data_IF_834665938355
#
_entry.id   IF_834665938355
#
_cell.length_a   1.000
_cell.length_b   1.000
_cell.length_c   1.000
_cell.angle_alpha   90.00
_cell.angle_beta   90.00
_cell.angle_gamma   90.00
#
_symmetry.space_group_name_H-M   'P 1'
#
loop_
_entity.id
_entity.type
_entity.pdbx_description
1 polymer ?
#
# COMPACT_ATOMS: atom_id res chain seq x y z
N UNK A 1 -1.18 6.89 -98.79
CA UNK A 1 -0.90 5.60 -98.85
C UNK A 1 -0.93 4.96 -97.53
N UNK A 2 -1.27 3.94 -96.99
CA UNK A 2 -1.94 3.34 -95.97
C UNK A 2 -1.26 3.46 -94.81
N UNK A 3 -2.07 3.23 -93.16
CA UNK A 3 -2.77 2.37 -93.02
C UNK A 3 -2.20 1.10 -92.32
N UNK A 4 -1.76 1.28 -91.19
CA UNK A 4 -2.45 -0.07 -90.72
C UNK A 4 -2.82 0.00 -89.02
N UNK A 5 -3.63 -0.54 -88.28
CA UNK A 5 -4.10 -0.84 -86.69
C UNK A 5 -3.30 -2.33 -86.64
N UNK A 6 -2.85 -2.15 -85.25
CA UNK A 6 -4.24 -3.80 -84.63
C UNK A 6 -3.96 -3.32 -83.20
N UNK A 7 -4.95 -3.72 -82.63
CA UNK A 7 -5.39 -3.59 -80.98
C UNK A 7 -4.82 -4.84 -80.20
N UNK A 8 -4.64 -4.85 -79.08
CA UNK A 8 -5.37 -5.81 -77.83
C UNK A 8 -5.30 -5.67 -76.69
N UNK A 9 -6.27 -6.06 -76.18
CA UNK A 9 -6.70 -6.00 -74.41
C UNK A 9 -6.30 -6.82 -73.61
N UNK A 10 -5.91 -6.66 -72.32
CA UNK A 10 -6.20 -7.48 -71.33
C UNK A 10 -6.61 -6.66 -69.98
N UNK A 11 -7.80 -6.75 -69.81
CA UNK A 11 -8.19 -6.55 -68.17
C UNK A 11 -7.51 -7.11 -67.44
N UNK A 12 -7.16 -7.49 -65.96
CA UNK A 12 -7.58 -8.06 -65.07
C UNK A 12 -7.57 -6.91 -63.68
N UNK A 13 -8.61 -6.53 -62.98
CA UNK A 13 -9.23 -6.18 -62.10
C UNK A 13 -8.28 -7.44 -60.79
N UNK A 14 -7.74 -6.79 -59.99
CA UNK A 14 -8.00 -7.89 -58.28
C UNK A 14 -7.53 -6.50 -57.28
N UNK A 15 -8.37 -6.67 -56.28
CA UNK A 15 -9.00 -5.52 -55.47
C UNK A 15 -7.51 -5.47 -54.24
N UNK A 16 -8.23 -4.53 -53.83
CA UNK A 16 -7.20 -4.00 -52.38
C UNK A 16 -8.09 -2.85 -51.69
N UNK A 17 -9.43 -2.67 -51.80
CA UNK A 17 -10.12 -1.94 -50.62
C UNK A 17 -10.32 -2.65 -49.59
N UNK A 18 -9.80 -2.71 -48.54
CA UNK A 18 -9.54 -3.31 -47.11
C UNK A 18 -10.32 -1.83 -46.48
N UNK A 19 -11.52 -1.45 -46.70
CA UNK A 19 -12.57 -0.51 -45.82
C UNK A 19 -12.29 -0.94 -44.70
N UNK A 20 -11.87 -0.02 -43.86
CA UNK A 20 -12.10 0.40 -42.64
C UNK A 20 -13.23 0.10 -41.71
N UNK A 21 -13.19 -0.78 -41.05
CA UNK A 21 -14.10 -1.74 -40.29
C UNK A 21 -13.71 -0.98 -38.60
N UNK A 22 -13.48 0.39 -38.53
CA UNK A 22 -13.29 0.94 -37.09
C UNK A 22 -14.80 0.63 -36.87
N UNK A 23 -15.47 0.01 -35.90
CA UNK A 23 -16.85 -0.30 -35.02
C UNK A 23 -16.58 0.87 -34.41
N UNK A 24 -17.77 1.91 -34.65
CA UNK A 24 -18.30 3.02 -33.50
C UNK A 24 -19.29 2.21 -32.78
N UNK A 25 -18.44 2.38 -31.64
CA UNK A 25 -19.18 1.89 -30.36
C UNK A 25 -19.93 3.20 -30.01
N UNK A 26 -21.23 3.02 -29.57
CA UNK A 26 -21.83 3.56 -29.19
C UNK A 26 -21.86 4.37 -27.68
N UNK A 27 -21.28 5.51 -27.45
CA UNK A 27 -20.57 6.08 -26.23
C UNK A 27 -21.70 5.98 -24.71
N UNK A 28 -20.62 5.81 -23.92
CA UNK A 28 -21.03 5.62 -22.49
C UNK A 28 -20.86 7.34 -22.22
N UNK A 29 -21.75 7.90 -21.78
CA UNK A 29 -21.60 9.63 -21.55
C UNK A 29 -20.93 9.62 -20.07
N UNK A 30 -19.84 9.54 -19.68
CA UNK A 30 -19.68 9.54 -18.41
C UNK A 30 -18.05 9.80 -18.21
N UNK A 31 -17.03 9.41 -19.00
CA UNK A 31 -15.69 8.37 -18.86
C UNK A 31 -14.73 9.25 -19.50
N UNK A 32 -15.39 10.73 -20.75
CA UNK A 32 -14.83 10.80 -21.57
C UNK A 32 -13.40 11.42 -21.88
N UNK A 33 -12.83 11.90 -20.66
CA UNK A 33 -11.75 12.71 -20.49
C UNK A 33 -10.48 11.82 -20.24
N UNK A 34 -11.04 10.24 -20.31
CA UNK A 34 -10.03 9.94 -19.71
C UNK A 34 -9.04 9.35 -21.21
N UNK A 35 -7.25 10.12 -21.31
CA UNK A 35 -6.88 9.18 -22.15
C UNK A 35 -6.57 7.86 -22.00
N UNK A 36 -6.58 7.11 -23.67
CA UNK A 36 -6.84 5.83 -23.87
C UNK A 36 -5.43 5.40 -22.90
N UNK A 37 -5.30 3.92 -22.19
CA UNK A 37 -4.07 3.41 -21.87
C UNK A 37 -3.06 3.33 -22.81
N UNK A 38 -1.74 3.37 -22.56
CA UNK A 38 -0.63 3.49 -23.03
C UNK A 38 -0.34 1.69 -23.43
N UNK A 39 0.33 1.57 -24.67
CA UNK A 39 0.42 0.55 -25.48
C UNK A 39 1.86 -0.14 -25.24
N UNK A 40 2.62 -1.22 -25.09
CA UNK A 40 3.61 -1.83 -25.43
C UNK A 40 4.67 -1.02 -26.39
N UNK A 41 4.05 -0.85 -27.61
CA UNK A 41 4.72 -0.23 -28.48
C UNK A 41 4.85 1.42 -27.62
N UNK A 42 4.20 2.08 -27.34
CA UNK A 42 4.54 3.27 -27.27
C UNK A 42 5.82 3.27 -25.76
N UNK A 43 5.21 1.99 -25.06
CA UNK A 43 6.35 2.14 -23.83
C UNK A 43 7.93 2.09 -24.30
N UNK A 44 7.99 1.01 -25.16
CA UNK A 44 8.92 0.92 -25.93
C UNK A 44 9.91 2.13 -26.57
N UNK A 45 8.77 2.80 -27.55
CA UNK A 45 9.65 4.12 -28.00
C UNK A 45 9.53 5.04 -26.71
N UNK A 46 9.54 5.20 -25.59
CA UNK A 46 8.99 6.22 -24.51
C UNK A 46 10.54 5.78 -23.98
N UNK A 47 10.72 4.97 -23.89
CA UNK A 47 12.23 4.32 -23.28
C UNK A 47 13.06 4.61 -24.31
N UNK A 48 13.22 4.56 -25.90
CA UNK A 48 13.90 4.85 -26.69
C UNK A 48 14.17 6.15 -26.67
N UNK A 49 12.98 7.46 -26.26
CA UNK A 49 13.26 8.92 -26.92
C UNK A 49 13.29 9.85 -25.85
N UNK A 50 13.38 9.01 -24.43
CA UNK A 50 13.19 9.79 -23.19
C UNK A 50 14.41 10.38 -23.14
N UNK A 51 15.57 9.74 -23.31
CA UNK A 51 17.37 10.28 -23.19
C UNK A 51 17.54 11.33 -23.82
N UNK A 52 16.77 11.40 -25.25
CA UNK A 52 17.11 12.53 -26.14
C UNK A 52 16.47 13.63 -25.55
N UNK A 53 15.29 13.54 -24.63
CA UNK A 53 14.64 15.02 -24.24
C UNK A 53 15.09 15.33 -22.69
N UNK A 54 15.77 14.49 -21.74
CA UNK A 54 16.33 14.55 -21.35
C UNK A 54 18.09 15.40 -21.41
N UNK A 55 18.82 15.04 -22.53
CA UNK A 55 19.78 15.44 -23.06
C UNK A 55 19.20 17.16 -23.49
N UNK A 56 18.61 17.23 -24.16
CA UNK A 56 18.23 18.34 -24.74
C UNK A 56 17.48 19.68 -23.53
N UNK A 57 17.05 18.71 -22.60
CA UNK A 57 16.82 19.53 -21.09
C UNK A 57 18.45 20.25 -20.58
N UNK A 58 18.63 19.18 -20.39
CA UNK A 58 20.60 19.36 -20.21
C UNK A 58 21.30 20.32 -20.84
N UNK A 59 21.14 20.76 -22.28
CA UNK A 59 21.75 21.86 -22.65
C UNK A 59 20.91 23.36 -22.61
N UNK A 60 19.67 23.15 -22.34
CA UNK A 60 19.40 24.45 -21.85
C UNK A 60 19.59 25.22 -20.96
N UNK A 61 20.46 26.04 -21.08
CA UNK A 61 20.70 26.75 -19.31
C UNK A 61 19.97 27.10 -18.54
N UNK A 62 18.92 27.82 -19.38
CA UNK A 62 17.42 27.84 -18.46
C UNK A 62 16.79 26.81 -17.65
N UNK A 63 17.35 25.68 -17.76
CA UNK A 63 16.55 24.35 -16.96
C UNK A 63 18.36 23.63 -16.52
N UNK A 64 18.74 23.84 -16.39
CA UNK A 64 20.54 23.29 -15.98
C UNK A 64 20.27 22.87 -14.33
N UNK A 65 19.79 24.25 -13.80
CA UNK A 65 20.06 23.87 -12.40
C UNK A 65 18.63 23.34 -11.71
N UNK A 66 17.98 22.72 -12.22
CA UNK A 66 15.89 22.52 -11.78
C UNK A 66 16.36 21.01 -12.46
N UNK A 67 17.73 19.92 -12.46
CA UNK A 67 17.51 18.85 -12.54
C UNK A 67 16.72 18.63 -14.24
N UNK A 68 17.54 17.49 -15.00
CA UNK A 68 17.14 17.28 -16.10
C UNK A 68 15.91 16.48 -16.21
N UNK A 69 14.71 16.81 -15.66
CA UNK A 69 13.78 15.81 -15.10
C UNK A 69 12.21 16.77 -16.16
N UNK A 70 11.88 16.40 -16.76
CA UNK A 70 10.91 17.49 -18.01
C UNK A 70 9.93 17.21 -16.59
N UNK A 71 9.60 16.62 -15.74
CA UNK A 71 8.26 16.09 -14.69
C UNK A 71 8.52 17.52 -13.70
N UNK A 72 9.44 17.44 -13.81
CA UNK A 72 9.96 18.78 -12.27
C UNK A 72 9.41 20.23 -12.63
N UNK A 73 10.03 20.87 -14.34
CA UNK A 73 9.87 22.16 -14.91
C UNK A 73 8.31 22.05 -14.60
N UNK A 74 7.54 23.43 -14.08
CA UNK A 74 6.39 23.27 -14.25
C UNK A 74 6.46 24.39 -15.97
N UNK A 75 5.25 24.43 -16.39
CA UNK A 75 4.94 24.66 -17.66
C UNK A 75 5.72 24.00 -18.86
N UNK A 76 6.16 23.05 -18.49
CA UNK A 76 7.41 22.29 -20.01
C UNK A 76 6.24 21.37 -20.55
N UNK A 77 5.26 21.53 -20.34
CA UNK A 77 4.38 20.51 -21.61
C UNK A 77 4.19 22.43 -22.47
N UNK A 78 4.00 23.11 -22.31
CA UNK A 78 3.51 24.27 -23.10
C UNK A 78 4.50 25.56 -23.71
N UNK A 79 6.25 24.61 -23.53
CA UNK A 79 7.50 24.65 -23.80
C UNK A 79 7.28 25.07 -24.97
N UNK A 80 7.70 25.93 -25.69
CA UNK A 80 7.15 25.92 -28.16
C UNK A 80 8.45 25.40 -28.13
N UNK A 81 9.37 25.37 -27.47
CA UNK A 81 10.59 24.60 -28.52
C UNK A 81 11.04 23.18 -28.03
N UNK A 82 10.50 23.01 -26.56
CA UNK A 82 10.39 21.52 -26.00
C UNK A 82 9.20 20.73 -26.76
N UNK A 83 7.83 21.24 -27.41
CA UNK A 83 7.29 20.99 -27.96
C UNK A 83 7.30 20.62 -29.76
N UNK A 84 8.29 21.77 -29.85
CA UNK A 84 8.98 21.06 -31.20
C UNK A 84 9.52 20.04 -31.49
N UNK A 85 10.77 19.63 -30.15
CA UNK A 85 11.48 18.58 -30.00
C UNK A 85 10.62 16.98 -30.15
N UNK A 86 9.47 17.25 -29.27
CA UNK A 86 8.33 16.47 -29.21
C UNK A 86 7.95 16.21 -30.75
N UNK A 87 7.59 16.84 -31.44
CA UNK A 87 7.17 16.75 -32.63
C UNK A 87 7.88 15.93 -33.69
N UNK A 88 9.23 16.44 -33.59
CA UNK A 88 10.05 15.89 -34.08
C UNK A 88 10.43 14.58 -34.04
N UNK A 89 10.17 14.03 -32.84
CA UNK A 89 10.36 11.90 -32.50
C UNK A 89 8.60 11.91 -32.63
N UNK A 90 7.72 12.79 -32.73
CA UNK A 90 6.71 12.17 -33.44
C UNK A 90 5.65 11.90 -32.48
N UNK A 91 6.04 12.75 -31.48
CA UNK A 91 5.33 12.55 -29.47
C UNK A 91 4.27 14.06 -30.22
N UNK A 92 2.85 13.73 -29.67
CA UNK A 92 2.05 15.40 -28.72
C UNK A 92 2.45 15.16 -27.80
N UNK A 93 2.70 16.54 -27.19
CA UNK A 93 2.89 16.79 -25.40
C UNK A 93 2.36 16.34 -24.57
N UNK A 94 0.72 16.00 -25.23
CA UNK A 94 0.13 15.53 -24.28
C UNK A 94 0.22 14.19 -23.85
N UNK A 95 0.56 13.58 -25.00
CA UNK A 95 0.76 11.93 -25.29
C UNK A 95 2.16 11.70 -24.07
N UNK A 96 3.13 12.24 -24.25
CA UNK A 96 4.06 12.11 -24.22
C UNK A 96 4.13 12.24 -22.14
N UNK A 97 3.62 13.47 -21.89
CA UNK A 97 3.82 14.18 -20.85
C UNK A 97 2.44 12.79 -19.71
N UNK A 98 1.45 12.69 -20.72
CA UNK A 98 0.79 11.35 -19.88
C UNK A 98 1.41 10.16 -19.72
N UNK A 99 2.17 9.66 -20.66
CA UNK A 99 3.30 8.58 -20.20
C UNK A 99 4.51 8.96 -19.29
N UNK A 100 5.01 9.79 -19.19
CA UNK A 100 5.60 10.33 -18.19
C UNK A 100 5.14 10.02 -16.88
N UNK A 101 3.79 10.66 -16.86
CA UNK A 101 3.25 10.68 -15.54
C UNK A 101 2.82 8.92 -15.36
N UNK A 102 2.21 8.40 -16.07
CA UNK A 102 2.16 6.93 -15.75
C UNK A 102 2.97 6.42 -15.23
N UNK A 103 3.92 6.01 -16.39
CA UNK A 103 5.51 5.30 -15.44
C UNK A 103 6.21 6.06 -14.04
N UNK A 104 6.34 7.31 -13.65
CA UNK A 104 6.69 7.77 -12.84
C UNK A 104 5.11 7.62 -11.68
N UNK A 105 4.10 7.44 -11.60
CA UNK A 105 3.00 6.62 -10.67
C UNK A 105 3.43 5.34 -10.55
N UNK A 106 3.77 4.24 -11.70
CA UNK A 106 3.64 3.21 -11.75
C UNK A 106 5.44 2.71 -10.77
N UNK A 107 6.12 3.42 -11.29
CA UNK A 107 7.69 2.92 -10.11
C UNK A 107 7.14 3.48 -8.95
N UNK A 108 6.84 4.42 -8.50
CA UNK A 108 6.26 4.52 -7.31
C UNK A 108 5.65 3.82 -6.42
N UNK A 109 4.49 3.05 -7.52
CA UNK A 109 3.78 1.53 -6.68
C UNK A 109 4.40 0.54 -6.77
N UNK A 110 5.52 0.32 -7.59
CA UNK A 110 6.41 -0.49 -7.47
C UNK A 110 7.04 -0.38 -6.15
N UNK A 111 7.44 0.55 -5.90
CA UNK A 111 8.49 0.42 -4.82
C UNK A 111 7.59 0.62 -3.34
N UNK A 112 6.48 1.15 -3.40
CA UNK A 112 5.39 0.70 -2.14
C UNK A 112 5.29 -0.60 -2.20
N UNK A 113 5.40 -1.20 -3.23
CA UNK A 113 5.12 -2.52 -2.63
C UNK A 113 6.37 -3.45 -2.74
N UNK A 114 7.36 -3.20 -2.55
CA UNK A 114 8.67 -3.49 -1.84
C UNK A 114 8.64 -3.00 -0.93
N UNK A 115 8.79 -2.09 -0.75
CA UNK A 115 8.49 -1.73 0.76
C UNK A 115 7.69 -1.80 1.45
N UNK A 116 6.80 -2.33 1.31
CA UNK A 116 5.68 -3.60 1.76
C UNK A 116 5.39 -4.74 1.97
N UNK A 117 6.09 -5.26 1.33
CA UNK A 117 6.63 -6.82 1.10
C UNK A 117 8.07 -7.04 2.31
N UNK A 118 8.68 -6.12 2.23
CA UNK A 118 10.14 -5.63 3.10
C UNK A 118 9.54 -6.23 4.44
N UNK A 119 8.75 -4.69 4.67
CA UNK A 119 7.93 -4.61 6.27
C UNK A 119 7.02 -5.80 6.54
N UNK A 120 6.83 -6.27 5.92
CA UNK A 120 5.59 -7.45 6.40
C UNK A 120 6.46 -9.07 6.04
N UNK A 121 7.94 -8.70 5.81
CA UNK A 121 8.83 -10.06 6.07
C UNK A 121 9.33 -9.47 7.29
N UNK A 122 10.43 -8.44 7.70
CA UNK A 122 10.56 -8.12 8.96
C UNK A 122 9.48 -8.48 9.98
N UNK A 123 8.32 -8.00 9.88
CA UNK A 123 7.38 -8.39 11.13
C UNK A 123 7.12 -9.88 10.91
N UNK A 124 7.17 -10.71 10.29
CA UNK A 124 7.16 -12.04 10.32
C UNK A 124 8.01 -12.29 11.31
N UNK A 125 9.43 -12.52 10.65
CA UNK A 125 10.52 -12.81 11.43
C UNK A 125 10.61 -12.13 13.04
N UNK A 126 9.97 -10.81 13.25
CA UNK A 126 9.64 -10.57 14.81
C UNK A 126 8.74 -11.54 15.67
N UNK A 127 8.02 -11.47 14.78
CA UNK A 127 6.64 -12.71 15.55
C UNK A 127 7.14 -13.65 15.62
N UNK A 128 7.79 -14.43 14.71
CA UNK A 128 8.39 -15.82 14.77
C UNK A 128 9.59 -16.11 16.26
N UNK A 129 10.44 -14.55 15.96
CA UNK A 129 11.85 -14.81 16.94
C UNK A 129 10.56 -14.54 18.29
N UNK A 130 9.44 -13.65 18.63
CA UNK A 130 8.70 -13.93 19.61
C UNK A 130 8.30 -14.51 19.89
N UNK A 131 7.69 -15.57 19.29
CA UNK A 131 7.05 -16.99 19.59
C UNK A 131 7.86 -17.66 20.16
N UNK A 132 9.33 -17.93 19.98
CA UNK A 132 10.29 -18.59 19.86
C UNK A 132 11.02 -18.83 21.44
N UNK A 133 11.09 -17.27 21.43
CA UNK A 133 11.52 -16.47 22.76
C UNK A 133 10.31 -16.75 24.43
N UNK A 134 8.97 -16.58 23.20
CA UNK A 134 7.97 -17.13 25.04
C UNK A 134 8.12 -18.45 25.08
N UNK A 135 8.43 -19.38 23.80
CA UNK A 135 7.97 -20.96 24.21
C UNK A 135 9.35 -21.24 24.89
N UNK A 136 10.61 -21.01 24.68
CA UNK A 136 11.65 -20.77 25.40
C UNK A 136 11.84 -20.74 26.76
N UNK A 137 10.94 -19.20 27.25
CA UNK A 137 10.84 -19.19 28.80
C UNK A 137 9.76 -19.57 29.03
N UNK A 138 8.96 -20.61 28.65
CA UNK A 138 7.76 -21.47 29.21
C UNK A 138 8.72 -23.02 29.33
N UNK A 139 9.49 -22.73 28.56
CA UNK A 139 9.93 -24.23 28.90
C UNK A 139 11.04 -23.78 30.08
N UNK A 140 11.82 -22.99 30.09
CA UNK A 140 12.96 -23.14 31.19
C UNK A 140 11.76 -22.87 32.54
N UNK A 141 11.09 -21.54 32.21
CA UNK A 141 9.96 -21.71 33.81
C UNK A 141 9.09 -23.03 34.14
N UNK A 142 9.20 -24.35 33.04
CA UNK A 142 8.77 -25.22 33.36
C UNK A 142 9.68 -26.46 34.43
N UNK A 143 10.85 -26.08 33.58
CA UNK A 143 12.17 -26.94 34.08
C UNK A 143 12.53 -26.30 35.32
N UNK A 144 12.32 -25.11 35.64
CA UNK A 144 12.98 -24.52 37.07
C UNK A 144 11.84 -25.13 38.06
N UNK A 145 10.02 -25.05 37.72
CA UNK A 145 9.27 -25.83 38.87
C UNK A 145 9.54 -27.04 38.84
N UNK A 146 9.75 -28.01 38.03
CA UNK A 146 10.34 -29.43 37.66
C UNK A 146 11.26 -29.56 39.28
N UNK A 147 12.69 -28.93 39.03
CA UNK A 147 13.76 -28.82 39.73
C UNK A 147 13.28 -28.34 40.88
N UNK A 148 12.61 -27.53 41.37
CA UNK A 148 11.82 -26.86 42.79
C UNK A 148 11.43 -28.28 43.20
N UNK A 149 9.70 -28.83 42.56
CA UNK A 149 9.22 -29.73 43.08
C UNK A 149 9.81 -31.11 43.81
N UNK A 150 10.96 -31.53 42.68
CA UNK A 150 12.47 -32.17 42.80
C UNK A 150 12.87 -32.19 44.01
N UNK A 151 13.23 -31.06 44.20
CA UNK A 151 14.19 -30.92 45.79
C UNK A 151 13.03 -30.72 46.59
N UNK A 152 12.01 -30.30 46.84
CA UNK A 152 11.13 -30.50 48.10
C UNK A 152 10.78 -31.98 48.08
N UNK A 153 10.40 -32.50 47.05
CA UNK A 153 10.70 -34.36 47.03
C UNK A 153 12.04 -35.00 48.34
N UNK A 154 12.67 -34.44 47.87
CA UNK A 154 14.34 -35.12 48.43
C UNK A 154 14.03 -33.89 49.89
N UNK A 155 13.59 -33.36 50.10
CA UNK A 155 13.43 -32.82 51.67
C UNK A 155 12.37 -33.84 52.85
N UNK A 156 11.63 -33.18 51.83
CA UNK A 156 10.09 -34.69 52.40
C UNK A 156 10.48 -36.24 52.47
N UNK A 157 11.95 -36.74 51.75
CA UNK A 157 11.92 -37.78 51.68
C UNK A 157 12.91 -38.25 52.66
N UNK A 158 13.82 -37.29 52.97
CA UNK A 158 14.92 -37.26 53.65
C UNK A 158 14.76 -36.81 55.33
N UNK A 159 13.42 -36.11 55.50
CA UNK A 159 13.20 -35.70 56.92
C UNK A 159 12.91 -36.59 57.77
N UNK A 160 13.33 -37.08 59.07
CA UNK A 160 13.43 -38.02 59.75
C UNK A 160 12.42 -37.94 61.04
N UNK A 161 11.87 -36.65 61.19
CA UNK A 161 10.79 -36.35 62.15
C UNK A 161 9.25 -36.28 61.41
N UNK A 162 9.25 -36.66 60.20
CA UNK A 162 7.90 -36.82 59.18
C UNK A 162 7.68 -38.38 59.53
N UNK A 163 6.59 -38.35 59.99
CA UNK A 163 5.79 -40.21 60.02
C UNK A 163 5.65 -40.84 58.13
N UNK A 164 6.16 -41.89 57.85
CA UNK A 164 5.76 -42.49 56.83
C UNK A 164 4.53 -42.44 55.95
N UNK A 165 3.73 -42.36 56.74
CA UNK A 165 2.35 -42.14 56.55
C UNK A 165 2.27 -40.49 56.39
N UNK A 166 2.45 -39.83 56.80
CA UNK A 166 2.91 -38.23 56.36
C UNK A 166 3.28 -37.65 55.09
N UNK A 167 4.63 -38.52 55.04
CA UNK A 167 4.80 -38.34 53.95
C UNK A 167 4.82 -38.61 52.38
N UNK A 168 4.03 -40.05 52.62
CA UNK A 168 3.33 -40.57 51.37
C UNK A 168 2.16 -39.18 50.80
N UNK A 169 1.66 -39.04 52.25
CA UNK A 169 0.06 -37.80 51.56
C UNK A 169 1.16 -36.52 51.42
N UNK A 170 2.06 -35.65 51.39
CA UNK A 170 2.86 -34.61 51.78
C UNK A 170 3.13 -35.21 50.01
N UNK A 171 3.87 -35.98 49.69
CA UNK A 171 4.50 -36.40 48.20
C UNK A 171 3.29 -36.74 47.19
N UNK A 172 2.29 -37.06 47.61
CA UNK A 172 0.57 -37.06 46.65
C UNK A 172 0.03 -35.59 46.26
N UNK A 173 0.12 -35.04 47.49
CA UNK A 173 -0.18 -32.78 47.69
C UNK A 173 0.92 -32.67 46.03
N UNK A 174 2.44 -32.92 46.61
CA UNK A 174 3.25 -32.37 45.60
C UNK A 174 2.95 -32.66 44.19
N UNK A 175 2.78 -33.67 44.00
CA UNK A 175 2.21 -34.17 42.70
C UNK A 175 1.14 -33.96 42.27
N UNK A 176 0.14 -33.84 43.05
CA UNK A 176 -0.51 -33.35 42.46
C UNK A 176 -1.04 -31.75 41.89
N UNK A 177 -0.22 -31.21 43.17
CA UNK A 177 -0.24 -29.80 42.45
C UNK A 177 1.10 -29.20 41.44
N UNK A 178 1.75 -30.41 40.92
CA UNK A 178 2.85 -30.05 40.04
C UNK A 178 1.77 -30.31 38.58
N UNK A 179 0.86 -31.51 38.67
CA UNK A 179 0.30 -31.66 37.85
C UNK A 179 -0.92 -30.40 37.37
N UNK A 180 -1.07 -30.17 38.28
CA UNK A 180 -2.38 -28.76 38.35
C UNK A 180 -1.82 -27.63 37.58
N UNK A 181 -0.63 -27.05 38.05
CA UNK A 181 0.04 -25.98 38.25
C UNK A 181 1.27 -25.83 36.78
N UNK A 182 1.45 -26.93 36.33
CA UNK A 182 2.32 -27.13 35.37
C UNK A 182 1.66 -26.31 34.33
N UNK A 183 2.44 -25.32 33.70
CA UNK A 183 2.08 -24.48 32.50
C UNK A 183 1.74 -25.45 31.39
N UNK A 184 0.08 -26.28 30.60
CA UNK A 184 0.49 -26.78 29.68
C UNK A 184 0.89 -25.85 28.94
N UNK A 185 1.39 -26.32 27.63
CA UNK A 185 1.20 -25.63 26.68
C UNK A 185 0.19 -25.75 25.85
N UNK A 186 -0.67 -24.31 25.47
CA UNK A 186 -1.74 -23.97 25.33
C UNK A 186 -1.96 -25.25 23.59
N UNK A 187 -3.12 -26.20 23.76
CA UNK A 187 -3.27 -27.25 22.66
C UNK A 187 -3.48 -26.31 21.46
N UNK A 188 -3.45 -26.66 20.24
CA UNK A 188 -3.46 -26.04 18.80
C UNK A 188 -4.51 -25.46 19.09
N UNK A 189 -5.54 -25.89 19.43
CA UNK A 189 -7.29 -25.47 19.35
C UNK A 189 -7.26 -24.41 20.22
N UNK A 190 -6.55 -24.44 21.58
CA UNK A 190 -6.33 -23.20 22.59
C UNK A 190 -5.70 -22.14 21.33
N UNK A 191 -4.73 -22.44 20.75
CA UNK A 191 -3.73 -21.12 20.07
C UNK A 191 -5.16 -20.58 19.02
N UNK A 192 -5.52 -21.97 18.18
CA UNK A 192 -6.34 -21.03 17.10
C UNK A 192 -7.36 -20.50 18.01
N UNK A 193 -8.50 -20.93 18.94
CA UNK A 193 -9.73 -20.03 19.44
C UNK A 193 -8.83 -18.64 20.12
N UNK A 194 -7.69 -18.83 20.96
CA UNK A 194 -6.71 -17.25 21.14
C UNK A 194 -6.73 -16.54 20.21
N UNK A 195 -6.25 -17.01 18.83
CA UNK A 195 -6.14 -16.23 18.08
C UNK A 195 -7.75 -15.39 17.07
N UNK A 196 -8.39 -16.61 16.80
CA UNK A 196 -9.92 -16.35 16.44
C UNK A 196 -10.54 -15.32 17.40
N UNK A 197 -10.40 -15.22 19.08
CA UNK A 197 -10.51 -14.17 19.96
C UNK A 197 -9.87 -12.83 19.59
N UNK A 198 -8.89 -13.23 19.11
CA UNK A 198 -7.66 -11.74 18.97
C UNK A 198 -8.49 -10.93 17.45
N UNK A 199 -8.82 -11.84 16.78
CA UNK A 199 -8.91 -11.35 15.35
C UNK A 199 -10.52 -11.01 15.50
N UNK A 200 -11.39 -11.49 16.19
CA UNK A 200 -12.67 -10.76 16.81
C UNK A 200 -12.76 -9.41 17.62
N UNK A 201 -11.53 -9.58 18.39
CA UNK A 201 -11.34 -8.46 19.14
C UNK A 201 -10.95 -7.09 18.24
N UNK A 202 -10.13 -7.85 17.67
CA UNK A 202 -9.59 -5.84 16.23
C UNK A 202 -10.89 -5.99 15.88
N UNK A 203 -11.72 -7.03 14.85
CA UNK A 203 -12.81 -6.50 13.96
C UNK A 203 -13.79 -5.73 14.85
N UNK A 204 -13.87 -6.09 15.88
CA UNK A 204 -14.83 -5.59 16.78
C UNK A 204 -14.46 -3.94 17.35
N UNK A 205 -13.03 -3.75 17.28
CA UNK A 205 -12.27 -2.32 17.79
C UNK A 205 -12.58 -2.08 16.26
N UNK A 206 -12.36 -2.10 15.37
CA UNK A 206 -12.40 -1.37 14.11
C UNK A 206 -13.89 -0.93 14.02
N UNK A 207 -14.79 -1.75 13.70
CA UNK A 207 -16.12 -1.33 13.64
C UNK A 207 -16.95 -0.26 14.86
N UNK A 208 -16.27 -0.25 16.30
CA UNK A 208 -16.63 0.58 17.47
C UNK A 208 -15.88 2.00 16.64
N UNK A 209 -14.69 2.08 15.94
CA UNK A 209 -13.69 3.22 15.63
C UNK A 209 -14.79 4.07 14.33
N UNK A 210 -15.52 3.01 13.34
CA UNK A 210 -16.07 3.63 12.11
C UNK A 210 -17.36 3.83 12.83
N UNK A 211 -17.79 3.24 13.59
CA UNK A 211 -19.53 3.68 14.38
C UNK A 211 -19.07 5.05 15.10
N UNK A 212 -18.31 4.97 15.78
CA UNK A 212 -18.43 6.16 16.54
C UNK A 212 -17.33 7.51 15.80
N UNK A 213 -16.95 7.38 14.66
CA UNK A 213 -16.31 8.64 13.73
C UNK A 213 -17.46 9.66 13.32
N UNK A 214 -17.55 10.56 13.79
CA UNK A 214 -18.52 11.80 13.34
C UNK A 214 -18.45 12.24 11.69
N UNK A 215 -16.96 12.03 11.19
CA UNK A 215 -16.57 12.54 10.05
C UNK A 215 -17.27 11.49 8.65
N UNK A 216 -17.82 10.25 8.92
CA UNK A 216 -17.98 9.56 7.92
C UNK A 216 -19.75 9.38 7.78
N UNK A 217 -20.18 9.55 6.45
CA UNK A 217 -21.22 10.08 6.36
C UNK A 217 -21.99 8.40 6.60
N UNK A 218 -23.39 8.27 6.69
CA UNK A 218 -24.25 7.24 6.94
C UNK A 218 -23.93 5.79 6.14
N UNK A 219 -23.34 6.27 4.58
CA UNK A 219 -23.67 5.49 3.91
C UNK A 219 -22.19 5.00 4.01
N UNK A 220 -21.50 5.75 3.76
CA UNK A 220 -19.80 5.55 4.22
C UNK A 220 -19.75 4.63 5.10
N UNK A 221 -20.01 4.67 6.39
CA UNK A 221 -20.10 3.87 8.13
C UNK A 221 -20.73 2.23 7.29
N UNK A 222 -22.00 2.37 6.44
CA UNK A 222 -22.62 1.22 6.21
C UNK A 222 -21.50 0.34 5.36
N UNK A 223 -20.88 0.62 4.38
CA UNK A 223 -20.35 0.14 3.33
C UNK A 223 -18.95 -0.23 4.30
N UNK A 224 -18.45 0.35 4.92
CA UNK A 224 -17.02 -0.02 6.13
C UNK A 224 -17.55 -1.36 6.66
N UNK A 225 -18.71 -1.23 7.67
CA UNK A 225 -19.23 -2.17 8.61
C UNK A 225 -19.55 -3.07 7.74
N UNK A 226 -20.34 -3.50 6.47
CA UNK A 226 -20.31 -4.26 5.80
C UNK A 226 -19.27 -4.93 5.20
N UNK A 227 -17.69 -4.46 4.79
CA UNK A 227 -16.83 -5.06 4.39
C UNK A 227 -16.19 -5.58 5.70
N UNK A 228 -16.34 -4.88 6.98
CA UNK A 228 -16.18 -5.60 7.93
C UNK A 228 -16.20 -6.86 8.53
N UNK A 229 -17.74 -6.95 8.12
CA UNK A 229 -18.57 -8.06 8.31
C UNK A 229 -18.06 -9.45 7.10
N UNK A 230 -17.53 -8.89 6.21
CA UNK A 230 -17.41 -9.96 4.99
C UNK A 230 -16.16 -10.54 5.64
N UNK A 231 -15.22 -9.33 6.16
CA UNK A 231 -14.02 -10.00 6.38
C UNK A 231 -13.94 -10.85 7.98
N UNK A 232 -15.04 -10.57 8.60
CA UNK A 232 -15.05 -11.43 9.97
C UNK A 232 -15.49 -12.81 9.86
N UNK A 233 -16.34 -13.08 8.93
CA UNK A 233 -16.98 -14.61 8.34
C UNK A 233 -15.99 -15.23 7.18
N UNK A 234 -15.41 -14.13 6.69
CA UNK A 234 -14.36 -15.01 5.92
C UNK A 234 -12.93 -15.58 6.38
N UNK A 235 -12.66 -15.50 7.85
CA UNK A 235 -11.40 -15.93 8.89
C UNK A 235 -11.41 -17.43 9.03
N UNK A 236 -10.52 -17.96 8.53
CA UNK A 236 -9.69 -19.74 8.71
C UNK A 236 -8.72 -19.03 9.13
N UNK A 237 -8.60 -19.87 10.46
CA UNK A 237 -7.67 -19.55 11.15
C UNK A 237 -6.78 -20.41 10.73
N UNK A 238 -6.62 -21.87 9.51
CA UNK A 238 -5.99 -23.02 9.40
C UNK A 238 -5.25 -22.31 8.12
N UNK A 239 -5.08 -20.91 7.63
CA UNK A 239 -5.15 -20.69 6.23
C UNK A 239 -4.88 -18.69 6.57
N UNK A 240 -2.94 -18.40 7.11
CA UNK A 240 -2.10 -17.55 7.63
C UNK A 240 -3.24 -16.80 6.41
N UNK A 241 -3.97 -15.76 6.28
CA UNK A 241 -4.15 -14.72 5.69
C UNK A 241 -2.86 -14.02 5.43
N UNK A 242 -2.14 -14.26 4.56
CA UNK A 242 -1.19 -13.00 3.79
C UNK A 242 -1.81 -11.82 3.42
N UNK A 243 -2.87 -11.03 3.48
CA UNK A 243 -3.33 -9.73 3.07
C UNK A 243 -4.80 -9.54 3.71
N UNK A 244 -4.77 -9.23 4.81
CA UNK A 244 -5.45 -7.87 5.87
C UNK A 244 -4.86 -6.87 6.09
N UNK A 245 -4.53 -6.27 4.85
CA UNK A 245 -4.44 -4.70 4.41
C UNK A 245 -5.90 -4.04 4.62
N UNK A 246 -5.60 -3.29 5.99
CA UNK A 246 -7.13 -2.87 5.99
C UNK A 246 -7.88 -2.55 5.01
N UNK A 247 -9.18 -2.78 4.77
CA UNK A 247 -9.72 -2.26 3.57
C UNK A 247 -10.16 -1.06 3.54
N UNK A 248 -9.05 0.01 3.56
CA UNK A 248 -9.06 1.51 3.12
C UNK A 248 -7.99 1.95 2.73
N UNK A 249 -7.71 2.48 1.86
CA UNK A 249 -6.64 2.96 1.48
C UNK A 249 -5.59 3.50 2.66
N UNK A 250 -4.51 3.20 2.67
CA UNK A 250 -3.43 3.83 3.58
C UNK A 250 -3.50 5.64 3.50
N UNK A 251 -3.94 6.15 3.15
CA UNK A 251 -4.39 7.42 2.46
C UNK A 251 -5.90 7.73 2.94
N UNK A 252 -6.77 6.95 2.94
CA UNK A 252 -7.99 7.05 3.89
C UNK A 252 -7.82 7.08 5.35
N UNK A 253 -7.18 6.20 6.23
CA UNK A 253 -6.60 5.80 7.26
C UNK A 253 -5.42 7.49 7.75
N UNK A 254 -5.00 7.28 6.92
CA UNK A 254 -3.28 8.55 7.09
C UNK A 254 -4.53 10.22 7.13
N UNK A 255 -5.41 10.07 6.57
CA UNK A 255 -6.29 11.45 6.60
C UNK A 255 -7.09 11.56 8.00
N UNK A 256 -7.66 10.41 7.91
CA UNK A 256 -8.37 9.82 9.60
C UNK A 256 -7.59 10.52 10.64
N UNK A 257 -6.39 9.83 10.40
CA UNK A 257 -5.40 9.99 12.07
C UNK A 257 -4.80 11.34 11.80
N UNK A 258 -4.70 12.12 10.76
CA UNK A 258 -4.26 13.22 10.50
C UNK A 258 -5.67 14.66 10.82
N UNK A 259 -6.60 14.01 10.81
CA UNK A 259 -8.16 14.72 11.27
C UNK A 259 -8.33 14.71 12.89
N UNK A 260 -7.88 13.78 13.32
CA UNK A 260 -7.60 13.23 14.86
C UNK A 260 -6.65 14.16 15.44
N UNK A 261 -5.58 13.82 15.26
CA UNK A 261 -4.78 14.59 15.28
C UNK A 261 -4.45 16.45 15.27
N UNK A 262 -4.81 16.63 14.59
CA UNK A 262 -5.41 18.26 13.96
C UNK A 262 -6.59 18.55 15.11
N UNK A 263 -8.04 17.88 15.38
CA UNK A 263 -8.67 17.89 16.39
C UNK A 263 -8.39 18.19 17.79
N UNK A 264 -6.96 17.06 18.01
CA UNK A 264 -6.80 17.14 19.02
C UNK A 264 -5.79 18.53 19.44
N UNK A 265 -5.12 18.72 18.74
CA UNK A 265 -4.55 20.05 18.40
C UNK A 265 -4.99 21.09 18.66
N UNK A 266 -6.25 21.62 17.71
CA UNK A 266 -7.38 22.20 18.19
C UNK A 266 -8.20 22.85 19.46
N UNK A 267 -8.36 21.01 20.10
CA UNK A 267 -8.63 20.86 21.26
C UNK A 267 -7.89 21.43 23.05
N UNK A 268 -6.53 21.78 22.52
CA UNK A 268 -5.52 21.70 23.28
C UNK A 268 -5.08 23.66 22.78
N UNK A 269 -5.83 24.05 22.09
CA UNK A 269 -5.29 25.47 21.75
C UNK A 269 -7.10 26.42 22.23
N UNK A 270 -8.02 25.25 22.47
CA UNK A 270 -9.28 25.88 23.09
C UNK A 270 -9.58 25.75 24.43
N UNK A 271 -8.77 24.94 24.95
CA UNK A 271 -8.94 24.54 26.47
C UNK A 271 -7.71 25.10 27.20
N UNK A 272 -6.59 25.61 26.99
CA UNK A 272 -5.65 26.05 27.22
C UNK A 272 -5.99 27.50 28.42
N UNK A 273 -5.79 27.76 29.39
CA UNK A 273 -6.10 29.33 30.38
C UNK A 273 -5.20 29.57 29.93
N UNK A 274 -3.58 29.83 29.55
CA UNK A 274 -2.66 30.42 29.46
C UNK A 274 -2.31 30.85 28.01
N UNK A 275 -3.30 31.26 26.89
CA UNK A 275 -3.54 31.67 26.25
C UNK A 275 -4.82 32.86 25.93
N UNK A 276 -4.19 33.91 25.69
CA UNK A 276 -5.34 35.21 25.74
C UNK A 276 -6.28 35.03 24.67
N UNK A 277 -7.62 35.04 24.79
CA UNK A 277 -8.39 34.81 23.47
C UNK A 277 -8.57 35.37 22.50
N UNK A 278 -7.79 36.61 21.95
CA UNK A 278 -7.47 37.29 21.08
C UNK A 278 -6.57 36.33 20.54
N UNK A 279 -5.09 36.03 21.18
CA UNK A 279 -4.11 35.16 20.49
C UNK A 279 -4.79 33.23 20.15
N UNK A 280 -6.07 32.91 21.00
CA UNK A 280 -6.75 31.57 20.70
C UNK A 280 -7.31 31.91 19.14
N UNK A 281 -7.98 32.85 18.85
CA UNK A 281 -8.36 32.91 17.30
C UNK A 281 -7.51 33.20 16.33
N UNK A 282 -6.81 33.96 16.14
CA UNK A 282 -5.56 33.98 15.73
C UNK A 282 -4.40 32.33 15.49
N UNK A 283 -4.32 31.62 16.39
CA UNK A 283 -3.73 30.53 16.42
C UNK A 283 -4.72 29.30 15.57
N UNK A 284 -6.22 29.18 16.05
CA UNK A 284 -6.91 28.64 15.44
C UNK A 284 -7.26 28.82 13.60
N UNK A 285 -7.08 29.98 13.66
CA UNK A 285 -7.17 30.41 12.56
C UNK A 285 -6.08 29.85 11.38
N UNK A 286 -5.20 30.17 11.80
CA UNK A 286 -3.61 29.48 11.07
C UNK A 286 -3.70 27.80 11.19
N UNK A 287 -4.45 27.37 12.13
CA UNK A 287 -4.23 25.76 12.43
C UNK A 287 -5.40 25.25 11.25
N UNK A 288 -6.01 25.99 11.18
CA UNK A 288 -7.56 25.54 9.66
C UNK A 288 -7.15 26.22 8.53
N UNK A 289 -6.09 27.02 8.49
CA UNK A 289 -5.70 27.35 7.18
C UNK A 289 -4.67 26.24 6.88
N UNK A 290 -3.53 26.09 7.66
CA UNK A 290 -2.70 24.67 7.27
C UNK A 290 -3.58 23.27 6.88
N UNK A 291 -4.63 23.14 7.89
CA UNK A 291 -5.30 22.00 6.98
C UNK A 291 -5.90 22.30 5.69
N UNK A 292 -6.48 23.32 5.51
CA UNK A 292 -6.78 23.69 4.11
C UNK A 292 -5.84 23.66 2.95
N UNK A 293 -4.69 23.94 3.26
CA UNK A 293 -3.46 23.69 2.66
C UNK A 293 -2.72 22.44 2.76
N UNK A 294 -2.97 21.05 3.76
CA UNK A 294 -2.73 20.38 3.19
C UNK A 294 -4.02 19.25 2.62
N UNK A 295 -4.96 19.76 3.09
CA UNK A 295 -6.20 18.51 2.50
C UNK A 295 -6.16 18.88 0.91
N UNK A 296 -6.41 20.31 0.41
CA UNK A 296 -6.23 20.71 -0.95
C UNK A 296 -4.75 20.39 -1.69
N UNK A 297 -3.41 20.22 -0.48
CA UNK A 297 -2.13 19.15 -1.38
C UNK A 297 -2.58 17.88 -1.51
N UNK A 298 -3.57 16.82 -0.52
CA UNK A 298 -3.54 15.70 -0.52
C UNK A 298 -4.83 15.63 -1.83
N UNK A 299 -5.52 16.35 -1.67
CA UNK A 299 -6.65 16.61 -3.09
C UNK A 299 -6.07 16.55 -3.91
N UNK A 300 -5.37 18.05 -4.32
CA UNK A 300 -4.31 17.94 -5.83
C UNK A 300 -3.72 16.85 -6.02
N UNK A 301 -2.81 16.26 -5.26
CA UNK A 301 -2.05 14.84 -4.77
C UNK A 301 -3.16 13.75 -5.70
N UNK A 302 -4.26 13.83 -5.42
CA UNK A 302 -5.29 12.49 -5.60
C UNK A 302 -6.28 12.73 -7.11
N UNK A 303 -6.57 14.37 -7.42
CA UNK A 303 -7.49 14.86 -8.24
C UNK A 303 -6.93 14.83 -9.94
N UNK A 304 -5.26 14.06 -10.01
CA UNK A 304 -4.88 13.73 -11.67
C UNK A 304 -3.85 12.86 -11.53
N UNK A 305 -3.92 12.20 -10.50
CA UNK A 305 -2.73 11.02 -10.10
C UNK A 305 -4.54 9.91 -11.40
N UNK A 306 -3.87 10.42 -12.49
CA UNK A 306 -4.94 9.63 -13.55
C UNK A 306 -4.48 8.08 -13.18
N UNK A 307 -5.72 7.20 -12.39
CA UNK A 307 -4.70 5.89 -11.81
C UNK A 307 -4.84 4.98 -13.13
N UNK A 308 -3.21 4.61 -12.72
CA UNK A 308 -2.51 3.28 -13.44
C UNK A 308 -3.82 2.65 -13.65
N UNK A 309 -3.76 2.35 -15.21
CA UNK A 309 -5.08 0.87 -15.12
C UNK A 309 -4.08 -0.52 -14.91
N UNK A 310 -4.45 -1.25 -14.58
CA UNK A 310 -3.63 -2.89 -14.18
C UNK A 310 -2.66 -2.85 -15.50
N UNK A 311 -3.09 -2.71 -16.67
CA UNK A 311 -2.29 -3.01 -17.47
C UNK A 311 -1.14 -2.34 -17.94
N UNK A 312 -1.60 -1.06 -18.15
CA UNK A 312 -0.19 0.24 -17.84
C UNK A 312 1.15 -0.18 -16.97
N UNK A 313 0.31 -0.38 -15.63
CA UNK A 313 1.24 -0.81 -14.52
C UNK A 313 1.68 -2.29 -14.59
N UNK A 314 1.43 -3.49 -15.55
CA UNK A 314 2.46 -4.57 -15.98
C UNK A 314 3.19 -3.89 -16.46
N UNK A 315 3.23 -3.01 -17.68
CA UNK A 315 3.93 -2.45 -18.57
C UNK A 315 5.12 -1.65 -17.85
N UNK A 316 4.72 -0.98 -17.18
CA UNK A 316 5.78 -0.38 -16.13
C UNK A 316 6.76 -1.27 -15.11
N UNK A 317 5.97 -2.00 -14.38
CA UNK A 317 7.27 -3.22 -13.97
C UNK A 317 7.85 -3.99 -14.40
N UNK A 318 7.06 -4.47 -16.12
CA UNK A 318 8.12 -5.18 -16.88
C UNK A 318 9.18 -4.74 -17.65
N UNK A 319 9.13 -3.42 -17.22
CA UNK A 319 10.28 -2.45 -17.98
C UNK A 319 11.10 -1.69 -16.71
N UNK A 320 10.71 -2.35 -15.58
CA UNK A 320 10.95 -0.85 -14.71
C UNK A 320 12.72 -1.19 -14.33
N UNK A 321 13.57 -2.04 -15.00
CA UNK A 321 15.24 -1.95 -14.75
C UNK A 321 15.30 -1.03 -15.72
N UNK A 322 14.69 -0.51 -17.04
CA UNK A 322 15.16 -0.21 -17.81
C UNK A 322 14.61 1.64 -17.53
N UNK A 323 13.65 1.72 -17.14
CA UNK A 323 13.16 2.78 -16.40
C UNK A 323 13.53 3.79 -15.08
N UNK A 324 13.75 2.63 -14.23
CA UNK A 324 14.63 3.68 -13.12
C UNK A 324 16.04 4.30 -13.44
N UNK A 325 16.94 3.68 -13.89
CA UNK A 325 18.36 4.23 -14.21
C UNK A 325 17.80 6.44 -15.16
N UNK A 326 16.72 5.76 -16.16
CA UNK A 326 16.48 6.83 -17.05
C UNK A 326 15.74 7.71 -15.78
N UNK A 327 14.96 7.69 -14.98
CA UNK A 327 14.19 8.62 -14.43
C UNK A 327 14.17 8.96 -13.27
N UNK A 328 15.02 8.07 -12.36
CA UNK A 328 15.45 8.13 -10.94
C UNK A 328 16.57 8.53 -10.86
N UNK A 329 17.86 8.09 -12.32
CA UNK A 329 19.23 8.78 -12.27
C UNK A 329 19.88 7.41 -11.38
N UNK A 330 21.34 7.48 -11.50
CA UNK A 330 21.39 6.25 -10.72
C UNK A 330 22.30 6.71 -9.41
N UNK A 331 20.90 6.71 -8.46
CA UNK A 331 21.46 6.75 -7.21
C UNK A 331 22.21 5.95 -6.53
N UNK A 332 23.89 6.07 -6.83
CA UNK A 332 25.12 5.27 -6.37
C UNK A 332 25.15 6.31 -5.02
#
# INVERSE_FOLDING_TARGET
MSGNRVTKKAALAGGALALLLFAASPGSAGEADRPEPFTEAEMERFIADYPKSVAWLSSQERFSRVGANPWVIAGMRHDPEFVKLLESQGWTADRFFYLLNQVNVGLRAEERAKQESQAREHWRRQEQEAARQAQARMAESRRQMQAMAAAQRRDIQSNPYIPGWQKQSMLAQLDQGLRENLPTLPSAEAIQQQQRTAWNNQIAAQKRMVQGNPYLSPADKKRWLDQLDVLQKGYNPAQPQSGATPPGSSKEWMKQQQEAQWAEQRRMIENNPAIPADRKKGMLAELEEAQKRMLAALESSSVRESAITDGELALVRNNAEKLRPLLLGDSE
#
